data_IF_605553756776
#
_entry.id   IF_605553756776
#
_cell.length_a   1.000
_cell.length_b   1.000
_cell.length_c   1.000
_cell.angle_alpha   90.00
_cell.angle_beta   90.00
_cell.angle_gamma   90.00
#
_symmetry.space_group_name_H-M   'P 1'
#
loop_
_entity.id
_entity.type
_entity.pdbx_description
1 polymer ?
#
# COMPACT_ATOMS: atom_id res chain seq x y z
N UNK A 1 -2.51 0.88 -9.66
CA UNK A 1 -2.39 -0.42 -10.03
C UNK A 1 -1.49 -0.69 -9.16
N UNK A 2 -1.33 -1.78 -8.45
CA UNK A 2 -0.77 -2.92 -7.43
C UNK A 2 -0.83 -3.62 -8.04
N UNK A 3 0.69 -4.34 -8.98
CA UNK A 3 1.37 -5.59 -9.27
C UNK A 3 2.02 -6.65 -7.82
N UNK A 4 1.43 -7.28 -7.36
CA UNK A 4 1.74 -8.21 -6.50
C UNK A 4 2.82 -8.78 -6.60
N UNK A 5 2.81 -9.48 -7.64
CA UNK A 5 4.36 -10.50 -8.27
C UNK A 5 5.35 -9.63 -8.46
N UNK A 6 5.35 -8.32 -9.18
CA UNK A 6 6.75 -7.49 -9.12
C UNK A 6 6.82 -6.49 -7.98
N UNK A 7 6.07 -6.92 -7.37
CA UNK A 7 6.36 -5.70 -5.79
C UNK A 7 6.12 -4.07 -6.30
N UNK A 8 5.59 -3.68 -7.04
CA UNK A 8 5.73 -2.48 -7.74
C UNK A 8 4.37 -2.02 -8.14
N UNK A 9 3.99 -0.69 -7.16
CA UNK A 9 2.48 0.33 -7.10
C UNK A 9 3.13 1.15 -8.58
N UNK A 10 1.89 1.33 -9.22
CA UNK A 10 2.13 2.26 -10.51
C UNK A 10 0.52 3.22 -10.10
N UNK A 11 1.16 4.54 -10.16
CA UNK A 11 0.15 5.44 -10.24
C UNK A 11 -0.42 6.51 -11.44
N UNK A 12 -1.33 6.70 -11.98
CA UNK A 12 -1.71 6.99 -13.14
C UNK A 12 -2.90 8.20 -13.06
N UNK A 13 -2.66 9.17 -13.93
CA UNK A 13 -3.67 10.00 -14.24
C UNK A 13 -4.12 9.76 -15.76
N UNK A 14 -5.01 8.96 -15.70
CA UNK A 14 -5.19 8.57 -17.52
C UNK A 14 -4.73 7.79 -17.92
N UNK A 15 -3.87 8.15 -18.89
CA UNK A 15 -2.56 6.98 -19.18
C UNK A 15 -1.60 7.94 -18.88
N UNK A 16 -1.07 8.45 -18.23
CA UNK A 16 -0.14 8.99 -17.88
C UNK A 16 0.33 8.72 -16.39
N UNK A 17 1.59 7.75 -16.47
CA UNK A 17 2.30 7.89 -15.68
C UNK A 17 3.14 8.60 -14.48
N UNK A 18 2.18 8.63 -13.32
CA UNK A 18 3.07 9.77 -12.57
C UNK A 18 4.14 9.40 -11.28
N UNK A 19 3.54 8.00 -10.68
CA UNK A 19 4.73 7.45 -10.06
C UNK A 19 5.12 5.81 -9.99
N UNK A 20 6.11 5.83 -10.33
CA UNK A 20 6.12 4.02 -9.75
C UNK A 20 7.05 4.11 -8.62
N UNK A 21 6.74 3.03 -7.98
CA UNK A 21 7.64 2.88 -6.53
C UNK A 21 7.43 1.33 -6.31
N UNK A 22 8.18 0.91 -5.79
CA UNK A 22 8.54 -0.45 -4.87
C UNK A 22 8.12 -0.97 -4.05
N UNK A 23 7.26 -1.69 -3.83
CA UNK A 23 6.08 -2.05 -2.32
C UNK A 23 6.31 -3.02 -1.49
N UNK A 24 5.87 -3.16 -0.58
CA UNK A 24 5.95 -4.86 0.30
C UNK A 24 4.51 -4.82 0.74
N UNK A 25 3.86 -5.97 0.27
CA UNK A 25 2.19 -6.28 0.29
C UNK A 25 2.47 -7.59 1.52
N UNK A 26 1.06 -8.58 2.06
CA UNK A 26 1.06 -9.16 2.56
C UNK A 26 1.98 -10.24 2.76
N UNK A 27 2.43 -10.61 3.63
CA UNK A 27 3.44 -12.27 3.64
C UNK A 27 2.56 -13.38 3.33
N UNK A 28 3.01 -14.11 2.92
CA UNK A 28 1.83 -15.27 2.39
C UNK A 28 0.76 -16.12 3.38
N UNK A 29 1.31 -15.60 4.53
CA UNK A 29 -0.03 -16.13 5.53
C UNK A 29 -0.78 -15.12 5.77
N UNK A 30 -0.47 -13.91 5.65
CA UNK A 30 -1.55 -13.00 5.50
C UNK A 30 -1.41 -12.30 3.97
N UNK A 31 -2.59 -12.52 2.77
CA UNK A 31 -1.59 -11.68 1.56
C UNK A 31 -2.77 -10.71 1.77
N UNK A 32 -2.18 -10.06 0.73
CA UNK A 32 -3.55 -8.79 0.29
C UNK A 32 -4.34 -9.31 -0.70
N UNK A 33 -5.46 -8.57 -0.49
CA UNK A 33 -7.04 -9.38 -1.46
C UNK A 33 -6.53 -8.80 -2.79
N UNK A 34 -6.80 -9.52 -3.59
CA UNK A 34 -6.84 -8.95 -5.25
C UNK A 34 -8.06 -8.41 -5.44
N UNK A 35 -8.55 -7.78 -6.29
CA UNK A 35 -9.53 -7.33 -7.34
C UNK A 35 -9.13 -5.92 -7.08
N UNK A 36 -10.79 -5.23 -7.81
CA UNK A 36 -10.90 -3.67 -7.88
C UNK A 36 -11.37 -3.04 -6.81
N UNK A 37 -10.53 -2.19 -6.28
CA UNK A 37 -11.11 -1.38 -5.43
C UNK A 37 -11.33 0.24 -5.18
N UNK A 38 -11.74 1.03 -4.41
CA UNK A 38 -11.74 2.64 -4.48
C UNK A 38 -11.61 2.78 -2.85
N UNK A 39 -10.53 3.64 -3.47
CA UNK A 39 -10.01 4.65 -2.09
C UNK A 39 -11.61 5.19 -1.36
N UNK A 40 -11.55 4.60 -0.36
CA UNK A 40 -12.86 5.15 0.28
C UNK A 40 -12.79 5.98 1.40
N UNK A 41 -11.56 5.99 2.24
CA UNK A 41 -10.90 6.67 3.33
C UNK A 41 -9.68 7.00 3.42
N UNK A 42 -8.96 8.42 3.77
CA UNK A 42 -7.77 8.95 3.53
C UNK A 42 -7.77 9.47 4.70
N UNK A 43 -6.61 8.97 5.53
CA UNK A 43 -5.83 10.02 7.12
C UNK A 43 -4.90 10.77 7.00
N UNK A 44 -4.43 10.83 7.84
CA UNK A 44 -2.80 11.01 8.51
C UNK A 44 -2.65 10.75 9.47
N UNK A 45 -1.42 10.78 10.19
CA UNK A 45 -0.98 10.52 11.82
C UNK A 45 -2.37 9.58 12.23
N UNK A 46 -2.00 8.11 11.49
CA UNK A 46 -3.40 7.29 11.87
C UNK A 46 -2.69 6.48 12.62
N UNK A 47 -3.03 5.77 13.44
CA UNK A 47 -3.06 4.42 14.44
C UNK A 47 -3.20 3.48 13.75
N UNK A 48 -2.47 2.27 13.12
CA UNK A 48 -2.86 1.27 12.67
C UNK A 48 -2.16 -0.05 14.07
N UNK A 49 -3.97 -0.57 14.55
CA UNK A 49 -3.80 -1.39 15.83
C UNK A 49 -4.62 -2.71 15.08
N UNK A 50 -3.66 -3.72 15.35
CA UNK A 50 -3.45 -5.42 15.20
C UNK A 50 -3.18 -5.94 16.40
N UNK A 51 -3.75 -7.57 16.63
CA UNK A 51 -3.46 -8.38 17.68
C UNK A 51 -2.03 -8.19 18.12
N UNK A 52 -0.85 -8.27 16.94
CA UNK A 52 0.28 -8.09 17.09
C UNK A 52 1.10 -7.24 16.62
N UNK A 53 0.35 -6.23 16.21
CA UNK A 53 0.95 -4.73 16.29
C UNK A 53 0.80 -3.52 16.61
N UNK A 54 1.07 -2.44 16.89
CA UNK A 54 0.55 -1.50 16.75
C UNK A 54 1.80 -0.78 16.40
N UNK A 55 1.20 0.77 15.25
CA UNK A 55 1.97 1.44 14.63
C UNK A 55 0.83 2.46 13.87
N UNK A 56 1.93 4.08 14.13
CA UNK A 56 1.63 4.92 13.89
C UNK A 56 2.10 5.24 11.88
N UNK A 57 0.95 5.74 11.24
CA UNK A 57 1.46 5.89 9.85
C UNK A 57 1.54 7.12 9.68
N UNK A 58 2.00 8.47 9.02
CA UNK A 58 2.16 9.29 7.86
C UNK A 58 0.67 9.62 7.31
N UNK A 59 0.51 8.45 6.41
CA UNK A 59 -0.49 7.93 5.24
C UNK A 59 -0.95 7.64 5.38
N UNK A 60 -2.20 7.51 5.58
CA UNK A 60 -3.28 5.98 5.42
C UNK A 60 -4.17 6.15 4.29
N UNK A 61 -4.30 5.56 3.11
CA UNK A 61 -5.15 5.30 1.88
C UNK A 61 -6.20 4.02 2.22
N UNK A 62 -7.27 4.12 2.87
CA UNK A 62 -7.90 2.52 3.24
C UNK A 62 -8.84 2.10 1.83
N UNK A 63 -8.65 1.11 1.44
CA UNK A 63 -9.52 0.86 0.16
C UNK A 63 -9.93 -0.72 0.25
N UNK A 64 -10.36 -1.38 1.22
CA UNK A 64 -10.71 -2.65 1.29
C UNK A 64 -10.84 -2.76 2.51
N UNK A 65 -11.89 -2.83 3.77
CA UNK A 65 -11.57 -3.36 4.95
C UNK A 65 -11.10 -2.67 6.23
N UNK A 66 -9.97 -3.56 6.13
CA UNK A 66 -8.85 -3.09 7.16
C UNK A 66 -7.02 -2.93 6.20
N UNK A 67 -7.68 -3.26 4.52
CA UNK A 67 -6.25 -3.36 3.43
C UNK A 67 -6.43 -1.66 3.27
N UNK A 68 -5.39 -0.91 3.14
CA UNK A 68 -5.03 -0.08 2.43
C UNK A 68 -3.69 0.32 2.36
N UNK A 69 -3.11 1.72 1.43
CA UNK A 69 -1.36 2.37 1.54
C UNK A 69 -1.39 2.44 2.36
N UNK A 70 -0.18 2.38 2.47
CA UNK A 70 0.62 3.69 3.84
C UNK A 70 2.54 3.56 3.56
N UNK A 71 2.43 4.30 4.48
CA UNK A 71 4.02 4.63 4.44
C UNK A 71 4.15 3.33 5.88
N UNK A 72 5.53 3.08 5.43
CA UNK A 72 6.52 2.11 6.28
C UNK A 72 7.86 2.61 6.44
N UNK A 73 7.86 3.29 7.83
CA UNK A 73 9.40 3.84 7.90
C UNK A 73 10.02 2.59 8.61
N UNK A 74 9.38 1.54 9.23
CA UNK A 74 10.10 0.30 10.37
C UNK A 74 10.46 -0.61 9.11
N UNK A 75 10.57 -0.22 7.50
CA UNK A 75 11.33 -0.83 6.93
C UNK A 75 12.17 -0.40 5.71
N UNK A 76 13.38 -1.21 5.52
CA UNK A 76 14.51 -0.62 4.79
C UNK A 76 14.37 -1.68 3.32
N UNK A 77 13.72 -2.79 3.19
CA UNK A 77 13.85 -3.41 1.45
C UNK A 77 12.18 -3.15 1.33
N UNK A 78 12.20 -2.85 0.18
CA UNK A 78 10.71 -2.72 -0.63
C UNK A 78 11.30 -3.80 -2.01
N UNK A 79 9.95 -4.13 -2.71
CA UNK A 79 9.93 -4.88 -3.69
C UNK A 79 10.94 -5.92 -4.51
N UNK A 80 11.05 -6.41 -3.43
CA UNK A 80 11.64 -8.16 -3.37
C UNK A 80 10.84 -8.86 -3.29
N UNK A 81 11.26 -10.13 -3.33
CA UNK A 81 10.43 -11.20 -2.87
C UNK A 81 10.93 -11.83 -1.14
N UNK A 82 11.03 -10.86 -0.41
CA UNK A 82 11.36 -11.03 1.09
C UNK A 82 9.89 -11.12 1.46
N UNK A 83 8.89 -10.06 0.79
CA UNK A 83 7.11 -9.99 1.05
C UNK A 83 6.56 -11.50 1.78
N UNK A 84 7.38 -12.54 0.72
CA UNK A 84 6.20 -14.19 1.07
C UNK A 84 6.53 -14.17 2.78
N UNK A 85 7.70 -13.58 3.27
CA UNK A 85 7.78 -14.43 4.65
C UNK A 85 7.78 -12.72 5.57
N UNK A 86 8.20 -11.82 5.11
CA UNK A 86 8.56 -10.30 5.58
C UNK A 86 7.61 -9.53 5.24
N UNK A 87 6.44 -10.03 4.98
CA UNK A 87 5.23 -9.15 4.16
C UNK A 87 4.91 -8.49 5.48
N UNK A 88 3.81 -7.48 5.20
CA UNK A 88 2.83 -6.76 5.77
C UNK A 88 1.79 -7.70 5.93
N UNK A 89 0.68 -7.54 7.21
CA UNK A 89 -0.63 -8.42 7.77
C UNK A 89 -1.54 -8.25 6.46
N UNK A 90 -1.06 -7.49 5.43
CA UNK A 90 -2.51 -7.54 3.99
C UNK A 90 -2.48 -5.35 3.53
N UNK A 91 -2.03 -5.20 4.26
CA UNK A 91 -1.69 -3.49 3.27
C UNK A 91 -0.70 -3.21 2.79
N UNK A 92 -0.73 -2.85 2.05
CA UNK A 92 0.75 -2.09 0.90
C UNK A 92 1.35 -1.49 1.67
N UNK A 93 2.95 -1.93 1.86
CA UNK A 93 3.86 -0.43 2.48
C UNK A 93 4.28 0.39 1.29
N UNK A 94 4.59 1.18 1.02
CA UNK A 94 5.29 2.32 0.10
C UNK A 94 6.58 2.59 0.71
N UNK A 95 7.29 2.91 0.44
CA UNK A 95 8.74 3.73 1.03
C UNK A 95 8.10 5.17 1.50
N UNK A 96 8.83 5.52 2.84
CA UNK A 96 8.41 6.65 3.09
C UNK A 96 8.38 8.27 2.27
N UNK A 97 9.49 8.05 1.44
CA UNK A 97 9.65 9.29 0.52
C UNK A 97 9.09 9.19 -0.16
N UNK A 98 8.37 8.87 -0.52
CA UNK A 98 7.37 8.63 -1.98
C UNK A 98 5.78 8.24 -1.68
N UNK A 99 5.50 8.22 -0.14
CA UNK A 99 4.47 7.83 0.57
C UNK A 99 3.41 9.21 0.35
N UNK A 100 3.60 10.55 0.55
CA UNK A 100 3.59 11.27 0.63
C UNK A 100 2.84 11.85 -0.56
N UNK A 101 3.48 11.77 -1.87
CA UNK A 101 3.28 12.10 -3.30
C UNK A 101 1.77 11.28 -3.94
N UNK A 102 2.25 10.08 -3.29
CA UNK A 102 0.71 8.31 -3.31
C UNK A 102 -0.19 9.24 -2.82
N UNK A 103 -0.40 9.67 -1.78
CA UNK A 103 -1.04 10.48 -0.84
C UNK A 103 -1.61 11.25 -1.32
N UNK A 104 -0.82 12.71 -1.91
CA UNK A 104 -1.13 14.02 -2.69
C UNK A 104 -2.00 13.67 -3.76
N UNK A 105 -1.78 12.42 -4.73
CA UNK A 105 -2.22 12.61 -5.87
C UNK A 105 -3.63 11.33 -6.02
N UNK A 106 -3.71 11.47 -4.84
CA UNK A 106 -4.88 10.22 -4.85
C UNK A 106 -5.80 10.80 -4.43
N UNK A 107 -7.42 10.48 -4.65
CA UNK A 107 -8.09 11.11 -3.65
C UNK A 107 -9.62 9.51 -3.22
N UNK A 108 -10.22 10.22 -2.49
CA UNK A 108 -11.45 9.56 -2.20
C UNK A 108 -12.27 9.14 -3.68
N UNK A 109 -12.18 7.87 -3.61
CA UNK A 109 -12.93 7.93 -5.15
C UNK A 109 -11.53 6.68 -6.19
N UNK A 110 -11.07 7.58 -6.27
CA UNK A 110 -9.50 6.82 -6.70
C UNK A 110 -9.55 5.66 -6.91
N UNK A 111 -9.36 4.43 -7.96
CA UNK A 111 -9.56 3.43 -8.24
C UNK A 111 -8.23 2.50 -7.86
N UNK A 112 -8.03 1.26 -7.29
CA UNK A 112 -7.31 0.65 -6.93
C UNK A 112 -6.83 -0.64 -7.33
N UNK A 113 -6.50 -1.50 -8.37
CA UNK A 113 -6.46 -2.53 -9.11
C UNK A 113 -5.41 -3.18 -8.04
N UNK A 114 -5.63 -4.36 -7.15
CA UNK A 114 -4.45 -5.10 -7.05
C UNK A 114 -4.49 -6.82 -7.88
N UNK A 115 -3.29 -6.92 -8.46
CA UNK A 115 -3.66 -8.45 -8.80
C UNK A 115 -2.22 -9.01 -9.31
N UNK A 116 -2.18 -10.08 -9.35
CA UNK A 116 -1.28 -11.09 -9.36
C UNK A 116 -0.13 -10.90 -10.55
#
# INVERSE_FOLDING_TARGET
IVDLDKQTLYLYNGTDQYIQTPITSGKDSTPSDKGLFKIYYKSRNTPLIGDDYNVTVDYWMNYNNGEGLHDASWRSVFGTESYHTNGSHGCINIPPHLADDVYEYTQVGTKVLVHK
#
